data_IF_700780301129
#
_entry.id   IF_700780301129
#
_cell.length_a   1.000
_cell.length_b   1.000
_cell.length_c   1.000
_cell.angle_alpha   90.00
_cell.angle_beta   90.00
_cell.angle_gamma   90.00
#
_symmetry.space_group_name_H-M   'P 1'
#
loop_
_entity.id
_entity.type
_entity.pdbx_description
1 polymer ?
#
# COMPACT_ATOMS: atom_id res chain seq x y z
N UNK A 1 10.08 -24.44 7.11
CA UNK A 1 9.55 -23.24 6.90
C UNK A 1 8.40 -23.28 6.27
N UNK A 2 7.16 -22.70 6.80
CA UNK A 2 5.61 -22.45 6.02
C UNK A 2 5.81 -21.28 5.57
N UNK A 3 5.65 -21.34 4.39
CA UNK A 3 5.52 -20.33 3.43
C UNK A 3 3.50 -20.06 3.15
N UNK A 4 3.45 -19.17 4.11
CA UNK A 4 1.98 -18.51 3.89
C UNK A 4 1.52 -18.25 3.13
N UNK A 5 1.06 -18.60 1.82
CA UNK A 5 0.55 -18.71 0.77
C UNK A 5 -0.68 -17.55 1.07
N UNK A 6 -0.92 -16.07 0.66
CA UNK A 6 -2.16 -15.93 0.45
C UNK A 6 -3.04 -16.36 -0.23
N UNK A 7 -4.46 -16.36 -0.05
CA UNK A 7 -5.50 -16.21 -0.94
C UNK A 7 -6.16 -15.24 -1.60
N UNK A 8 -6.43 -15.14 -2.80
CA UNK A 8 -6.95 -13.60 -3.14
C UNK A 8 -8.61 -13.79 -3.04
N UNK A 9 -9.19 -12.76 -2.07
CA UNK A 9 -10.48 -12.92 -1.36
C UNK A 9 -11.32 -12.54 -2.21
N UNK A 10 -11.22 -12.06 -3.63
CA UNK A 10 -11.77 -11.84 -5.10
C UNK A 10 -12.36 -13.06 -5.55
N UNK A 11 -11.23 -14.30 -5.45
CA UNK A 11 -11.36 -14.97 -6.86
C UNK A 11 -10.44 -16.16 -6.10
N UNK A 12 -10.17 -16.47 -4.97
CA UNK A 12 -9.56 -17.78 -3.83
C UNK A 12 -8.35 -18.18 -4.29
N UNK A 13 -8.13 -17.89 -5.60
CA UNK A 13 -6.67 -18.42 -5.93
C UNK A 13 -5.49 -17.48 -5.54
N UNK A 14 -4.52 -18.57 -5.32
CA UNK A 14 -2.58 -17.92 -4.68
C UNK A 14 -2.71 -16.05 -4.73
N UNK A 15 -1.76 -15.85 -4.56
CA UNK A 15 -1.06 -14.51 -4.71
C UNK A 15 0.43 -14.37 -4.76
N UNK A 16 0.97 -13.41 -5.29
CA UNK A 16 2.48 -13.64 -5.74
C UNK A 16 2.80 -12.48 -4.36
N UNK A 17 3.64 -13.07 -3.84
CA UNK A 17 3.91 -12.56 -2.81
C UNK A 17 5.03 -11.44 -3.00
N UNK A 18 5.42 -9.80 -3.32
CA UNK A 18 6.19 -9.10 -3.55
C UNK A 18 6.58 -7.71 -2.78
N UNK A 19 7.42 -6.61 -3.17
CA UNK A 19 7.65 -5.69 -2.38
C UNK A 19 7.13 -4.22 -3.01
N UNK A 20 6.87 -3.25 -2.37
CA UNK A 20 6.74 -1.79 -3.13
C UNK A 20 7.75 -1.33 -3.05
N UNK A 21 8.58 -0.95 -3.97
CA UNK A 21 10.30 -0.18 -3.70
C UNK A 21 9.69 1.20 -3.70
N UNK A 22 10.42 2.49 -3.22
CA UNK A 22 10.30 3.52 -3.11
C UNK A 22 11.07 4.13 -4.47
N UNK A 23 11.17 4.57 -5.15
CA UNK A 23 11.81 4.89 -6.49
C UNK A 23 12.61 5.59 -6.12
N UNK A 24 11.67 7.52 -5.74
CA UNK A 24 12.32 8.36 -5.13
C UNK A 24 12.17 9.19 -4.91
N UNK A 25 10.62 8.94 -4.26
CA UNK A 25 10.12 9.86 -3.64
C UNK A 25 9.16 8.27 -2.28
N UNK A 26 8.50 9.10 -1.23
CA UNK A 26 7.63 8.49 -0.44
C UNK A 26 6.74 8.24 -1.13
N UNK A 27 6.24 6.98 -0.83
CA UNK A 27 4.64 6.66 -1.53
C UNK A 27 3.81 6.43 -0.51
N UNK A 28 2.57 7.25 -0.68
CA UNK A 28 1.43 7.06 0.29
C UNK A 28 0.43 6.80 -0.08
N UNK A 29 -0.61 6.06 0.32
CA UNK A 29 -2.25 5.84 0.12
C UNK A 29 -2.68 7.05 0.90
N UNK A 30 -3.43 7.22 -0.02
CA UNK A 30 -4.34 8.89 0.20
C UNK A 30 -5.90 8.27 0.34
N UNK A 31 -6.85 8.41 1.07
CA UNK A 31 -8.26 8.61 0.97
C UNK A 31 -8.76 9.58 -0.33
N UNK A 32 -9.51 9.49 -1.52
CA UNK A 32 -10.18 10.16 -1.93
C UNK A 32 -11.16 10.71 -1.49
N UNK A 33 -12.10 10.06 -0.35
CA UNK A 33 -12.78 10.33 0.23
C UNK A 33 -12.07 11.47 1.14
N UNK A 34 -12.80 12.99 0.54
CA UNK A 34 -12.53 13.46 1.90
C UNK A 34 -12.45 15.18 1.35
N UNK A 35 -13.40 15.87 2.00
CA UNK A 35 -13.41 17.46 1.81
C UNK A 35 -11.98 18.11 2.56
N UNK A 36 -10.94 17.87 2.05
CA UNK A 36 -9.78 18.51 2.86
C UNK A 36 -9.41 20.03 2.47
N UNK A 37 -9.96 20.68 3.58
CA UNK A 37 -9.60 22.30 3.42
C UNK A 37 -7.98 22.17 2.73
N UNK A 38 -7.92 23.26 2.24
CA UNK A 38 -6.42 23.48 1.64
C UNK A 38 -5.42 23.61 2.46
N UNK A 39 -5.52 24.07 3.59
CA UNK A 39 -4.16 24.14 4.42
C UNK A 39 -4.52 22.65 5.16
N UNK A 40 -5.12 22.14 5.76
CA UNK A 40 -4.59 20.87 6.04
C UNK A 40 -3.98 19.36 5.15
N UNK A 41 -4.48 19.69 4.02
CA UNK A 41 -3.73 19.25 2.82
C UNK A 41 -2.52 19.71 2.61
N UNK A 42 -2.06 20.80 2.66
CA UNK A 42 -0.35 21.13 2.72
C UNK A 42 0.23 20.71 3.64
N UNK A 43 -0.10 21.21 4.92
CA UNK A 43 0.45 21.02 6.20
C UNK A 43 0.14 19.33 7.02
N UNK A 44 0.05 18.49 6.30
CA UNK A 44 -0.73 17.38 6.55
C UNK A 44 -1.46 16.87 7.91
N UNK A 45 -1.84 17.66 8.74
CA UNK A 45 -2.48 17.74 10.19
C UNK A 45 -3.39 16.72 10.58
N UNK A 46 -3.97 16.43 9.17
CA UNK A 46 -5.09 15.11 9.64
C UNK A 46 -4.51 13.88 9.52
N UNK A 47 -3.41 13.54 9.34
CA UNK A 47 -2.29 12.30 9.26
C UNK A 47 -3.36 11.27 8.63
N UNK A 48 -4.28 11.25 7.86
CA UNK A 48 -4.72 10.70 7.16
C UNK A 48 -4.20 9.86 6.27
N UNK A 49 -2.59 9.86 5.81
CA UNK A 49 -1.91 9.37 4.66
C UNK A 49 -1.18 8.44 5.45
N UNK A 50 -1.28 7.22 4.80
CA UNK A 50 -0.77 5.82 5.26
C UNK A 50 1.05 6.00 4.11
N UNK A 51 1.99 6.14 4.87
CA UNK A 51 3.41 5.68 4.35
C UNK A 51 3.68 4.09 3.66
N UNK A 52 3.30 3.93 2.29
CA UNK A 52 3.76 2.61 1.64
C UNK A 52 5.19 2.25 1.66
N UNK A 53 5.82 3.30 1.11
CA UNK A 53 7.42 2.81 1.14
C UNK A 53 7.79 4.64 1.01
N UNK A 54 9.29 4.21 1.42
CA UNK A 54 9.72 5.81 1.63
C UNK A 54 11.50 5.32 1.75
N UNK A 55 12.33 6.02 0.98
CA UNK A 55 13.74 5.83 0.60
C UNK A 55 14.25 6.27 1.79
N UNK A 56 14.17 7.43 2.67
CA UNK A 56 14.62 8.07 3.63
C UNK A 56 14.36 7.18 5.03
N UNK A 57 13.40 6.33 4.91
CA UNK A 57 12.83 5.60 6.66
C UNK A 57 13.27 4.21 6.24
N UNK A 58 13.51 3.97 4.92
CA UNK A 58 13.92 2.14 4.51
C UNK A 58 12.72 1.57 4.59
N UNK A 59 11.45 1.92 4.55
CA UNK A 59 10.07 1.66 4.65
C UNK A 59 10.09 1.00 3.55
N UNK A 60 9.36 0.13 3.44
CA UNK A 60 9.30 -1.35 2.14
C UNK A 60 7.66 -1.98 2.70
N UNK A 61 6.74 -1.79 1.44
CA UNK A 61 5.34 -2.69 2.25
C UNK A 61 5.35 -3.92 1.50
N UNK A 62 4.92 -5.06 1.79
CA UNK A 62 4.61 -6.25 1.39
C UNK A 62 3.14 -5.87 0.86
N UNK A 63 3.16 -6.95 -0.87
CA UNK A 63 2.44 -6.62 -1.31
C UNK A 63 1.74 -8.21 -2.35
N UNK A 64 0.40 -8.51 -2.09
CA UNK A 64 0.01 -9.41 -2.81
C UNK A 64 -0.60 -9.57 -3.79
N UNK A 65 -0.47 -9.97 -5.23
CA UNK A 65 -1.02 -9.65 -6.24
C UNK A 65 -1.66 -11.01 -6.89
N UNK A 66 -3.03 -11.04 -7.07
CA UNK A 66 -3.63 -11.49 -7.51
C UNK A 66 -2.94 -11.40 -9.18
N UNK A 67 -2.68 -12.25 -9.80
CA UNK A 67 -2.57 -12.25 -11.42
C UNK A 67 -3.96 -11.87 -11.76
N UNK A 68 -4.81 -13.33 -11.46
CA UNK A 68 -6.35 -13.34 -12.49
C UNK A 68 -6.85 -12.31 -12.48
N UNK A 69 -6.98 -11.45 -11.15
CA UNK A 69 -7.75 -10.16 -10.72
C UNK A 69 -7.37 -8.85 -11.01
N UNK A 70 -6.01 -9.08 -11.56
CA UNK A 70 -5.26 -7.48 -11.71
C UNK A 70 -5.28 -6.95 -10.11
N UNK A 71 -5.10 -7.80 -8.89
CA UNK A 71 -5.70 -6.90 -7.46
C UNK A 71 -3.97 -6.87 -6.93
N UNK A 72 -3.56 -6.21 -6.30
CA UNK A 72 -2.79 -6.21 -5.48
C UNK A 72 -3.54 -5.71 -3.34
N UNK A 73 -3.04 -6.65 -3.20
CA UNK A 73 -3.41 -6.18 -1.29
C UNK A 73 -2.52 -6.16 -0.44
N UNK A 74 -2.16 -5.26 0.03
CA UNK A 74 -1.13 -4.52 0.51
C UNK A 74 -1.77 -5.00 2.64
N UNK A 75 -0.98 -5.01 3.28
CA UNK A 75 -1.31 -5.10 4.60
C UNK A 75 -0.52 -4.33 5.02
N UNK A 76 -0.91 -3.17 5.96
CA UNK A 76 -0.69 -2.20 6.13
C UNK A 76 -0.44 -1.79 8.02
#
# INVERSE_FOLDING_TARGET
MIEFKRKCPYCGKLMEKGKIPPRNYTLKWKSEDGNRSGLNYLFNLDKKDIILASVWNNIYCTGYLCRRCKKIIIDI
#
